data_IF_908197274955
#
_entry.id   IF_908197274955
#
_cell.length_a   1.000
_cell.length_b   1.000
_cell.length_c   1.000
_cell.angle_alpha   90.00
_cell.angle_beta   90.00
_cell.angle_gamma   90.00
#
_symmetry.space_group_name_H-M   'P 1'
#
loop_
_entity.id
_entity.type
_entity.pdbx_description
1 polymer ?
#
# COMPACT_ATOMS: atom_id res chain seq x y z
N UNK A 1 8.21 5.58 8.65
CA UNK A 1 7.33 5.24 8.33
C UNK A 1 6.97 6.03 7.34
N UNK A 2 6.27 5.47 6.42
CA UNK A 2 5.68 6.05 4.86
C UNK A 2 4.30 5.55 5.03
N UNK A 3 3.62 6.36 3.77
CA UNK A 3 2.57 6.83 3.87
C UNK A 3 2.77 5.74 2.12
N UNK A 4 1.89 5.25 1.84
CA UNK A 4 2.23 4.48 0.41
C UNK A 4 0.53 4.84 0.15
N UNK A 5 -0.08 5.00 -1.09
CA UNK A 5 -1.79 5.41 -1.68
C UNK A 5 -1.56 4.05 -2.57
N UNK A 6 -2.34 3.39 -3.19
CA UNK A 6 -3.41 2.56 -3.73
C UNK A 6 -4.48 3.45 -4.34
N UNK A 7 -5.29 2.65 -5.75
CA UNK A 7 -6.49 3.00 -5.73
C UNK A 7 -7.52 3.04 -4.70
N UNK A 8 -7.44 2.02 -4.07
CA UNK A 8 -8.52 2.33 -2.86
C UNK A 8 -7.62 2.50 -1.43
N UNK A 9 -6.78 2.62 -1.10
CA UNK A 9 -6.01 2.35 0.09
C UNK A 9 -5.06 3.48 0.31
N UNK A 10 -5.30 4.16 1.57
CA UNK A 10 -4.04 5.08 1.90
C UNK A 10 -3.51 4.17 3.35
N UNK A 11 -1.95 3.50 3.26
CA UNK A 11 -1.81 2.84 3.54
C UNK A 11 -0.39 3.16 4.59
N UNK A 12 -0.86 3.37 5.93
CA UNK A 12 0.91 3.60 6.32
C UNK A 12 1.50 2.26 7.28
N UNK A 13 3.06 2.37 6.86
CA UNK A 13 3.75 1.63 6.88
C UNK A 13 5.23 1.80 7.74
N UNK A 14 5.58 1.03 8.56
CA UNK A 14 7.02 1.21 9.17
C UNK A 14 7.99 0.98 8.44
N UNK A 15 8.31 -0.01 7.23
CA UNK A 15 8.62 -0.32 6.62
C UNK A 15 8.67 0.63 5.26
N UNK A 16 10.24 1.22 5.53
CA UNK A 16 10.30 2.55 4.58
C UNK A 16 10.42 1.95 2.85
N UNK A 17 11.01 0.19 3.01
CA UNK A 17 11.52 -0.25 1.55
C UNK A 17 10.13 -0.53 0.25
N UNK A 18 10.15 -0.57 -1.00
CA UNK A 18 9.30 -1.08 -1.53
C UNK A 18 8.08 -1.89 -1.44
N UNK A 19 6.90 -2.04 -1.59
CA UNK A 19 6.27 -3.18 -1.67
C UNK A 19 6.98 -4.07 -2.09
N UNK A 20 6.61 -5.31 -1.99
CA UNK A 20 6.94 -6.35 -2.55
C UNK A 20 5.71 -7.31 -3.43
N UNK A 21 4.34 -7.51 -2.51
CA UNK A 21 3.80 -7.44 -3.44
C UNK A 21 2.47 -6.74 -3.78
N UNK A 22 1.60 -6.97 -5.01
CA UNK A 22 0.28 -5.81 -4.97
C UNK A 22 -1.08 -7.16 -5.25
N UNK A 23 -2.01 -6.45 -4.90
CA UNK A 23 -3.38 -7.31 -4.80
C UNK A 23 -4.20 -6.65 -6.17
N UNK A 24 -4.09 -7.80 -7.15
CA UNK A 24 -5.51 -7.45 -8.07
C UNK A 24 -6.55 -7.78 -8.10
N UNK A 25 -6.81 -8.21 -7.01
CA UNK A 25 -8.52 -8.14 -6.73
C UNK A 25 -8.80 -6.31 -7.09
N UNK A 26 -10.32 -6.33 -5.92
CA UNK A 26 -10.79 -5.49 -5.63
C UNK A 26 -10.42 -4.38 -4.68
N UNK A 27 -9.41 -4.85 -4.06
CA UNK A 27 -8.85 -3.71 -2.74
C UNK A 27 -7.33 -3.32 -3.19
N UNK A 28 -7.19 -3.92 -4.49
CA UNK A 28 -5.51 -3.10 -5.01
C UNK A 28 -4.82 -2.57 -4.02
N UNK A 29 -4.46 -3.50 -3.07
CA UNK A 29 -3.57 -3.44 -1.36
C UNK A 29 -1.81 -3.71 -1.94
N UNK A 30 -1.15 -2.88 -1.52
CA UNK A 30 0.37 -3.37 -1.44
C UNK A 30 1.12 -3.69 0.01
N UNK A 31 1.73 -4.78 -0.62
CA UNK A 31 2.23 -5.62 0.94
C UNK A 31 3.67 -5.63 0.89
N UNK A 32 4.30 -5.55 1.97
CA UNK A 32 5.21 -5.93 2.11
C UNK A 32 5.59 -7.58 2.62
N UNK A 33 7.09 -7.98 2.50
CA UNK A 33 7.63 -9.26 2.59
C UNK A 33 7.25 -10.21 4.02
N UNK A 34 7.08 -8.96 4.78
CA UNK A 34 6.84 -9.63 5.87
C UNK A 34 5.59 -9.38 6.96
N UNK A 35 4.45 -9.14 5.43
CA UNK A 35 3.14 -8.69 5.82
C UNK A 35 2.15 -10.25 5.43
N UNK A 36 3.35 -10.74 4.37
CA UNK A 36 2.35 -11.60 4.27
C UNK A 36 3.11 -12.99 4.49
N UNK A 37 2.05 -14.27 5.29
CA UNK A 37 2.90 -15.23 5.69
C UNK A 37 3.53 -15.79 4.96
N UNK A 38 4.56 -16.56 5.77
CA UNK A 38 5.39 -17.41 5.10
C UNK A 38 5.25 -18.78 4.27
N UNK A 39 4.23 -19.52 5.25
CA UNK A 39 3.60 -20.35 4.88
C UNK A 39 2.48 -20.28 3.90
N UNK A 40 2.12 -19.38 2.90
CA UNK A 40 1.64 -19.24 1.87
C UNK A 40 2.39 -19.47 0.58
N UNK A 41 3.93 -19.34 0.67
CA UNK A 41 4.91 -19.98 -0.03
C UNK A 41 4.76 -21.19 -0.76
N UNK A 42 3.94 -22.20 -0.02
CA UNK A 42 3.56 -23.18 -0.32
C UNK A 42 2.35 -23.60 -2.13
N UNK A 43 2.05 -22.47 -1.65
CA UNK A 43 0.68 -21.69 -2.53
C UNK A 43 1.28 -21.43 -4.10
N UNK A 44 0.89 -21.54 -5.29
CA UNK A 44 1.48 -21.11 -6.43
C UNK A 44 1.22 -19.61 -6.68
N UNK A 45 0.30 -19.31 -5.74
CA UNK A 45 -0.72 -17.86 -5.99
C UNK A 45 -1.15 -17.17 -4.20
N UNK A 46 -0.26 -16.41 -3.60
CA UNK A 46 -1.06 -16.26 -2.75
C UNK A 46 -1.92 -15.40 -2.54
N UNK A 47 -2.37 -15.70 -1.78
CA UNK A 47 -4.29 -14.62 -1.76
C UNK A 47 -3.53 -13.69 -0.77
N UNK A 48 -4.40 -12.50 -1.01
CA UNK A 48 -4.24 -11.03 -0.29
C UNK A 48 -5.45 -11.30 0.87
N UNK A 49 -4.51 -10.71 2.10
CA UNK A 49 -4.96 -11.05 3.47
C UNK A 49 -5.98 -10.44 3.77
N UNK A 50 -6.16 -9.10 3.23
CA UNK A 50 -7.53 -8.10 3.03
C UNK A 50 -8.95 -8.76 2.37
N UNK A 51 -8.85 -9.24 1.84
CA UNK A 51 -10.07 -9.83 0.38
C UNK A 51 -9.79 -11.12 -0.04
N UNK A 52 -8.88 -11.81 -0.09
CA UNK A 52 -8.57 -13.18 -0.73
C UNK A 52 -8.25 -13.14 -2.17
N UNK A 53 -7.91 -12.05 -2.99
CA UNK A 53 -7.72 -11.35 -4.43
C UNK A 53 -6.62 -12.44 -4.49
N UNK A 54 -6.15 -12.20 -5.89
CA UNK A 54 -4.98 -13.24 -5.79
C UNK A 54 -3.81 -11.90 -5.94
N UNK A 55 -1.96 -12.31 -5.34
CA UNK A 55 -1.47 -11.38 -5.13
C UNK A 55 -0.61 -11.92 -6.68
N UNK A 56 0.53 -10.36 -6.58
CA UNK A 56 1.22 -10.73 -7.89
C UNK A 56 2.86 -10.04 -7.34
N UNK A 57 3.68 -10.57 -7.58
CA UNK A 57 5.40 -9.75 -6.98
C UNK A 57 5.82 -8.99 -8.07
N UNK A 58 4.84 -9.66 -8.98
CA UNK A 58 5.40 -8.21 -10.74
C UNK A 58 4.45 -7.20 -10.29
N UNK A 59 4.62 -5.79 -9.26
CA UNK A 59 3.88 -4.84 -9.74
C UNK A 59 4.14 -4.17 -10.74
N UNK A 60 2.71 -3.84 -11.13
CA UNK A 60 2.49 -2.88 -12.47
C UNK A 60 3.04 -1.39 -11.98
N UNK A 61 3.88 -0.82 -12.89
CA UNK A 61 3.75 0.43 -12.61
C UNK A 61 2.41 1.74 -12.52
N UNK A 62 2.70 2.61 -11.62
CA UNK A 62 1.43 3.53 -11.21
C UNK A 62 0.60 2.32 -10.01
N UNK A 63 0.77 0.78 -9.91
CA UNK A 63 0.15 1.17 -8.77
C UNK A 63 0.12 0.95 -7.58
N UNK A 64 1.27 1.84 -7.29
CA UNK A 64 1.23 2.77 -6.16
C UNK A 64 1.79 3.97 -5.96
N UNK A 65 1.93 4.51 -5.28
CA UNK A 65 2.57 5.86 -5.44
C UNK A 65 3.04 6.00 -3.91
N UNK A 66 4.27 6.77 -3.21
CA UNK A 66 4.51 7.06 -2.17
C UNK A 66 4.32 8.22 -1.77
N UNK A 67 3.26 8.25 -1.10
CA UNK A 67 2.92 9.82 -0.58
C UNK A 67 3.88 10.54 0.37
N UNK A 68 4.23 9.63 1.63
CA UNK A 68 5.39 10.97 1.94
C UNK A 68 6.12 9.53 2.51
N UNK A 69 7.82 9.74 2.48
CA UNK A 69 8.46 8.48 3.06
C UNK A 69 8.69 9.05 4.91
N UNK A 70 8.28 10.40 5.16
CA UNK A 70 8.87 10.71 6.71
C UNK A 70 7.90 11.03 7.53
N UNK A 71 6.82 9.97 7.06
CA UNK A 71 5.31 10.01 8.11
C UNK A 71 5.53 10.47 9.29
N UNK A 72 6.60 9.99 9.96
CA UNK A 72 7.12 9.99 11.60
C UNK A 72 7.67 11.38 12.49
N UNK A 73 8.30 11.78 10.86
CA UNK A 73 8.55 13.40 11.32
C UNK A 73 8.05 14.65 10.91
N UNK A 74 6.36 14.30 10.77
CA UNK A 74 5.47 15.30 11.00
C UNK A 74 5.22 15.76 12.31
N UNK A 75 6.32 16.74 12.99
CA UNK A 75 6.43 17.26 13.80
C UNK A 75 5.12 18.15 14.67
N UNK A 76 4.33 17.43 15.61
CA UNK A 76 3.71 18.59 16.71
C UNK A 76 3.27 19.67 15.99
N UNK A 77 2.61 19.98 14.98
CA UNK A 77 2.41 21.59 14.49
C UNK A 77 0.85 21.51 13.62
N UNK A 78 0.29 20.07 13.50
CA UNK A 78 -0.44 19.93 12.42
C UNK A 78 -0.40 20.06 11.02
N UNK A 79 -0.49 18.64 10.95
CA UNK A 79 -0.69 18.06 9.37
C UNK A 79 -1.06 19.47 8.39
N UNK A 80 -0.36 20.21 7.59
CA UNK A 80 -1.04 20.88 5.85
C UNK A 80 -1.40 19.49 5.57
N UNK A 81 -2.97 19.21 6.02
CA UNK A 81 -2.98 18.12 4.40
C UNK A 81 -3.18 19.27 3.39
N UNK A 82 -2.12 19.09 2.58
CA UNK A 82 -2.34 19.34 1.21
C UNK A 82 -2.95 18.47 0.17
N UNK A 83 -4.07 18.79 -0.05
CA UNK A 83 -5.46 17.61 -0.71
C UNK A 83 -5.06 17.89 -2.22
N UNK A 84 -4.67 16.55 -2.75
CA UNK A 84 -3.59 16.28 -3.97
C UNK A 84 -5.34 16.33 -4.95
N UNK A 85 -6.17 17.23 -5.39
CA UNK A 85 -7.30 17.14 -5.97
C UNK A 85 -8.54 16.36 -6.14
N UNK A 86 -8.63 15.83 -4.46
CA UNK A 86 -10.03 14.93 -4.46
C UNK A 86 -11.24 16.12 -4.67
N UNK A 87 -11.41 16.43 -5.99
CA UNK A 87 -12.78 17.11 -5.98
C UNK A 87 -13.92 16.41 -5.97
N UNK A 88 -14.62 16.46 -5.29
CA UNK A 88 -16.11 15.82 -4.79
C UNK A 88 -17.04 16.81 -5.55
N UNK A 89 -17.30 16.80 -6.53
CA UNK A 89 -18.46 17.38 -7.33
C UNK A 89 -19.53 16.30 -6.74
N UNK A 90 -20.59 16.42 -6.87
CA UNK A 90 -21.22 17.74 -6.75
C UNK A 90 -22.97 17.73 -6.00
#
# INVERSE_FOLDING_TARGET
MQIVQTKNHLIYSANKGKPAYACLGICRKVWWKNDVPSDLAIVAVPACPQCGGPLTSDIPDGHHEVVTDQAGALNKGGAIVMNAGLKLGS
#
